data_IF_060481484058
#
_entry.id   IF_060481484058
#
_cell.length_a   1.000
_cell.length_b   1.000
_cell.length_c   1.000
_cell.angle_alpha   90.00
_cell.angle_beta   90.00
_cell.angle_gamma   90.00
#
_symmetry.space_group_name_H-M   'P 1'
#
loop_
_entity.id
_entity.type
_entity.pdbx_description
1 polymer ?
#
# COMPACT_ATOMS: atom_id res chain seq x y z
N UNK A 1 7.37 -15.29 11.73
CA UNK A 1 7.25 -16.41 12.03
C UNK A 1 5.43 -16.36 12.63
N UNK A 2 4.80 -17.39 12.71
CA UNK A 2 3.54 -16.96 13.01
C UNK A 2 3.41 -16.62 14.68
N UNK A 3 4.48 -17.20 15.29
CA UNK A 3 4.56 -17.13 17.09
C UNK A 3 4.77 -15.64 17.30
N UNK A 4 5.55 -14.96 16.45
CA UNK A 4 6.14 -13.58 16.98
C UNK A 4 5.05 -12.73 16.44
N UNK A 5 3.96 -12.99 15.14
CA UNK A 5 2.92 -12.09 15.44
C UNK A 5 1.63 -12.35 16.54
N UNK A 6 2.02 -13.67 17.43
CA UNK A 6 1.15 -13.75 18.49
C UNK A 6 1.59 -13.28 19.76
N UNK A 7 2.73 -12.08 19.69
CA UNK A 7 3.38 -12.14 21.05
C UNK A 7 2.91 -11.08 21.96
N UNK A 8 2.33 -9.88 21.58
CA UNK A 8 1.16 -9.28 21.61
C UNK A 8 -0.34 -9.04 21.73
N UNK A 9 -1.34 -10.49 21.00
CA UNK A 9 -2.08 -10.45 20.82
C UNK A 9 -3.08 -9.76 20.23
N UNK A 10 -4.42 -10.28 20.04
CA UNK A 10 -4.94 -9.26 18.85
C UNK A 10 -5.09 -7.45 19.41
N UNK A 11 -4.59 -6.84 18.35
CA UNK A 11 -4.52 -5.31 18.52
C UNK A 11 -6.11 -4.65 18.49
N UNK A 12 -6.20 -4.06 19.16
CA UNK A 12 -7.97 -3.16 19.87
C UNK A 12 -8.62 -2.56 18.37
N UNK A 13 -7.33 -2.08 17.25
CA UNK A 13 -7.86 -1.25 16.31
C UNK A 13 -7.39 -1.99 15.15
N UNK A 14 -6.32 -2.65 15.06
CA UNK A 14 -5.37 -2.78 13.65
C UNK A 14 -4.22 -2.64 13.51
N UNK A 15 -4.00 -3.95 12.62
CA UNK A 15 -2.16 -4.22 12.41
C UNK A 15 -2.14 -2.52 11.77
N UNK A 16 -0.75 -2.43 11.57
CA UNK A 16 0.11 -1.41 10.87
C UNK A 16 1.31 -2.14 10.48
N UNK A 17 1.57 -2.10 9.01
CA UNK A 17 2.32 -3.34 8.35
C UNK A 17 3.19 -2.36 7.39
N UNK A 18 4.65 -2.38 7.52
CA UNK A 18 5.26 -2.03 6.75
C UNK A 18 6.51 -2.96 6.13
N UNK A 19 7.32 -3.06 4.93
CA UNK A 19 8.68 -3.68 4.84
C UNK A 19 9.54 -3.18 5.89
N UNK A 20 9.55 -1.93 6.36
CA UNK A 20 10.84 -0.84 6.79
C UNK A 20 11.27 0.35 5.87
N UNK A 21 12.53 1.03 6.32
CA UNK A 21 13.12 1.97 5.29
C UNK A 21 12.60 1.59 3.98
N UNK A 22 12.99 0.66 3.41
CA UNK A 22 13.01 0.57 2.09
C UNK A 22 12.38 -0.41 1.75
N UNK A 23 11.64 -0.85 0.09
CA UNK A 23 11.82 -2.30 -0.64
C UNK A 23 12.46 -3.13 -0.26
N UNK A 24 11.51 -4.27 0.01
CA UNK A 24 12.49 -5.51 0.29
C UNK A 24 13.15 -6.03 -0.76
N UNK A 25 12.29 -6.10 -1.83
CA UNK A 25 13.27 -6.49 -3.30
C UNK A 25 14.66 -5.63 -3.57
N UNK A 26 14.37 -4.67 -3.32
CA UNK A 26 15.50 -3.42 -3.78
C UNK A 26 16.82 -3.66 -2.84
N UNK A 27 16.51 -4.04 -0.94
CA UNK A 27 16.94 -4.03 -0.42
C UNK A 27 17.70 -5.65 -0.62
N UNK A 28 17.42 -6.58 -0.91
CA UNK A 28 17.48 -7.99 -0.90
C UNK A 28 18.53 -7.90 -1.93
N UNK A 29 17.84 -7.72 -3.20
CA UNK A 29 18.68 -7.94 -4.78
C UNK A 29 19.31 -6.54 -5.44
N UNK A 30 20.57 -6.84 -5.85
CA UNK A 30 20.60 -5.40 -6.75
C UNK A 30 20.54 -5.60 -8.22
N UNK A 31 20.55 -4.42 -8.88
CA UNK A 31 19.85 -4.26 -10.24
C UNK A 31 19.94 -5.57 -11.18
N UNK A 32 21.25 -6.07 -11.10
CA UNK A 32 21.38 -7.95 -11.90
C UNK A 32 20.39 -9.26 -11.22
N UNK A 33 19.55 -8.74 -10.56
CA UNK A 33 19.01 -9.63 -9.47
C UNK A 33 19.93 -11.02 -9.00
N UNK A 34 20.62 -10.15 -8.65
CA UNK A 34 22.17 -10.68 -7.66
C UNK A 34 21.47 -10.69 -5.96
N UNK A 35 21.42 -11.67 -5.56
CA UNK A 35 21.47 -11.11 -3.99
C UNK A 35 22.51 -10.96 -3.47
N UNK A 36 22.29 -10.05 -2.44
CA UNK A 36 22.97 -8.66 -1.54
C UNK A 36 23.56 -9.83 -0.29
N UNK A 37 25.07 -9.60 0.04
CA UNK A 37 25.91 -10.22 0.71
C UNK A 37 25.10 -10.35 2.48
N UNK A 38 25.18 -8.97 2.47
CA UNK A 38 24.28 -8.52 3.64
C UNK A 38 23.34 -7.15 3.63
N UNK A 39 22.26 -7.35 4.70
CA UNK A 39 21.39 -6.81 4.97
C UNK A 39 21.33 -5.51 5.84
N UNK A 40 21.52 -4.29 5.48
CA UNK A 40 21.94 -2.88 6.35
C UNK A 40 20.82 -3.19 7.58
N UNK A 41 19.69 -3.49 7.39
CA UNK A 41 18.19 -3.15 8.27
C UNK A 41 18.06 -4.74 9.24
N UNK A 42 19.24 -5.28 8.76
CA UNK A 42 19.00 -6.80 10.37
C UNK A 42 20.13 -6.74 11.11
N UNK A 43 19.63 -7.31 12.54
CA UNK A 43 20.73 -7.17 13.34
C UNK A 43 21.76 -8.17 12.79
N UNK A 44 22.71 -7.39 13.02
CA UNK A 44 24.56 -8.15 12.50
C UNK A 44 24.32 -8.04 10.70
N UNK A 45 23.68 -7.38 10.50
CA UNK A 45 23.80 -7.29 8.79
C UNK A 45 23.63 -8.35 7.84
N UNK A 46 22.55 -9.28 8.54
CA UNK A 46 23.02 -10.99 8.39
C UNK A 46 21.74 -11.23 7.09
N UNK A 47 22.22 -11.69 6.16
CA UNK A 47 20.84 -11.66 4.92
C UNK A 47 19.81 -12.43 4.79
N UNK A 48 18.67 -12.45 4.54
CA UNK A 48 17.82 -13.96 4.52
C UNK A 48 16.96 -14.11 5.86
N UNK A 49 17.10 -12.82 6.86
CA UNK A 49 16.32 -12.97 8.31
C UNK A 49 14.79 -12.20 7.68
N UNK A 50 14.79 -11.46 6.42
CA UNK A 50 13.69 -10.84 5.79
C UNK A 50 13.08 -11.41 5.17
N UNK A 51 11.49 -11.79 4.87
CA UNK A 51 11.73 -12.55 3.41
C UNK A 51 11.09 -11.59 2.01
N UNK A 52 11.27 -11.74 0.98
CA UNK A 52 11.44 -11.27 -0.33
C UNK A 52 9.55 -10.82 -0.32
N UNK A 53 9.27 -9.41 -0.71
CA UNK A 53 8.03 -9.19 -0.59
C UNK A 53 7.48 -8.81 0.54
N UNK A 54 8.15 -8.17 1.46
CA UNK A 54 7.80 -8.42 3.17
C UNK A 54 6.83 -7.89 3.47
N UNK A 55 5.80 -7.15 3.24
CA UNK A 55 4.61 -6.51 3.20
C UNK A 55 3.46 -7.53 2.94
N UNK A 56 3.37 -8.13 1.81
CA UNK A 56 2.96 -8.82 1.62
C UNK A 56 2.83 -10.65 2.29
N UNK A 57 3.95 -11.32 3.02
CA UNK A 57 4.33 -12.37 3.87
C UNK A 57 4.17 -12.11 4.99
N UNK A 58 4.20 -10.43 5.33
CA UNK A 58 3.64 -9.89 6.86
C UNK A 58 2.17 -10.06 7.50
N UNK A 59 1.60 -9.26 6.15
CA UNK A 59 -0.12 -9.50 6.09
C UNK A 59 -0.44 -10.53 5.75
N UNK A 60 -0.17 -11.63 5.22
CA UNK A 60 -0.81 -12.84 5.18
C UNK A 60 -0.20 -14.03 6.35
N UNK A 61 0.78 -13.43 7.37
CA UNK A 61 0.91 -14.03 8.48
C UNK A 61 0.38 -13.52 9.52
N UNK A 62 -0.25 -12.62 9.66
CA UNK A 62 -1.48 -11.72 9.95
C UNK A 62 -2.74 -12.21 10.12
N UNK A 63 -3.18 -12.36 9.05
CA UNK A 63 -4.48 -12.91 8.40
C UNK A 63 -4.90 -14.20 8.55
N UNK A 64 -3.65 -14.91 8.87
CA UNK A 64 -3.58 -16.18 9.14
C UNK A 64 -4.29 -16.71 10.32
N UNK A 65 -3.89 -15.65 10.96
CA UNK A 65 -3.97 -16.05 12.66
C UNK A 65 -5.23 -14.93 13.11
N UNK A 66 -5.33 -13.35 12.50
CA UNK A 66 -6.32 -12.91 13.17
C UNK A 66 -7.53 -12.43 11.82
N UNK A 67 -7.94 -13.06 11.37
CA UNK A 67 -8.89 -13.54 10.16
C UNK A 67 -9.96 -11.95 9.87
N UNK A 68 -10.72 -11.07 10.74
CA UNK A 68 -10.79 -9.91 11.26
C UNK A 68 -10.74 -8.63 11.28
N UNK A 69 -9.31 -8.68 11.99
CA UNK A 69 -8.85 -7.84 12.80
C UNK A 69 -8.25 -6.50 11.49
N UNK A 70 -8.61 -5.09 11.45
CA UNK A 70 -7.71 -4.50 10.42
C UNK A 70 -6.65 -4.47 10.02
N UNK A 71 -6.01 -4.45 8.78
CA UNK A 71 -4.35 -4.46 8.62
C UNK A 71 -4.47 -3.26 7.37
N UNK A 72 -3.73 -2.32 8.17
CA UNK A 72 -3.32 -1.32 7.20
C UNK A 72 -1.76 -1.39 6.84
N UNK A 73 -1.11 -1.46 5.43
CA UNK A 73 -0.32 -1.23 5.11
C UNK A 73 0.58 -0.05 4.66
N UNK A 74 1.90 0.40 4.84
CA UNK A 74 2.27 1.66 4.75
C UNK A 74 3.77 1.23 4.15
N UNK A 75 4.44 2.41 4.05
CA UNK A 75 5.77 2.88 3.55
C UNK A 75 6.17 2.70 1.70
N UNK A 76 7.38 2.64 1.92
CA UNK A 76 7.75 2.82 0.16
C UNK A 76 7.33 1.50 -0.38
N UNK A 77 7.17 0.52 0.19
CA UNK A 77 7.30 -1.11 -0.67
C UNK A 77 5.19 -0.77 -0.66
N UNK A 78 4.36 -0.25 0.25
CA UNK A 78 3.36 -0.56 -0.46
C UNK A 78 2.79 0.88 -0.97
N UNK A 79 3.58 2.01 -1.02
CA UNK A 79 3.06 2.99 -2.06
C UNK A 79 3.79 2.74 -3.34
N UNK A 80 4.88 2.16 -3.81
CA UNK A 80 5.14 1.82 -5.06
C UNK A 80 3.99 0.44 -5.89
N UNK A 81 3.67 0.02 -4.95
CA UNK A 81 2.62 -1.22 -5.31
C UNK A 81 1.19 -1.02 -5.38
N UNK A 82 0.56 0.47 -5.05
CA UNK A 82 -0.86 0.29 -4.21
C UNK A 82 -1.59 0.52 -5.60
N UNK A 83 -1.35 0.44 -6.68
CA UNK A 83 -1.85 0.18 -8.09
C UNK A 83 -1.12 -1.04 -8.97
N UNK A 84 -1.68 -1.14 -10.26
CA UNK A 84 -1.34 -2.10 -11.25
C UNK A 84 0.40 -1.33 -11.21
N UNK A 85 1.12 -2.27 -11.38
CA UNK A 85 2.49 -1.82 -11.69
C UNK A 85 3.60 -2.82 -12.27
N UNK A 86 4.41 -2.70 -12.38
CA UNK A 86 5.21 -3.87 -13.41
C UNK A 86 6.41 -4.32 -12.15
N UNK A 87 6.56 -5.67 -11.93
CA UNK A 87 7.64 -6.12 -10.97
C UNK A 87 8.47 -6.20 -12.00
N UNK A 88 9.70 -5.62 -11.52
CA UNK A 88 10.78 -5.77 -12.72
C UNK A 88 11.81 -7.31 -11.81
N UNK A 89 11.89 -7.96 -10.76
CA UNK A 89 12.35 -8.90 -10.26
C UNK A 89 11.83 -9.93 -10.87
N UNK A 90 10.08 -10.32 -11.02
CA UNK A 90 9.24 -11.42 -11.47
C UNK A 90 9.28 -11.14 -13.30
N UNK A 91 9.37 -9.96 -13.84
CA UNK A 91 9.44 -10.00 -14.79
C UNK A 91 7.59 -9.55 -15.33
N UNK A 92 7.11 -9.42 -14.14
CA UNK A 92 5.63 -9.39 -14.72
C UNK A 92 4.55 -8.60 -14.41
N UNK A 93 3.90 -7.74 -15.08
CA UNK A 93 2.07 -6.66 -14.57
C UNK A 93 2.26 -7.58 -13.21
N UNK A 94 1.67 -6.48 -12.06
CA UNK A 94 1.42 -7.60 -10.74
C UNK A 94 0.19 -6.36 -10.51
N UNK A 95 -0.93 -6.51 -9.79
CA UNK A 95 -2.34 -5.97 -9.22
C UNK A 95 -1.83 -5.10 -7.89
N UNK A 96 -2.75 -4.29 -7.74
CA UNK A 96 -2.43 -3.54 -6.68
C UNK A 96 -1.81 -4.42 -5.20
N UNK A 97 -0.85 -4.32 -4.43
CA UNK A 97 -0.50 -4.88 -3.36
C UNK A 97 -1.66 -4.51 -2.12
N UNK A 98 -2.91 -4.08 -2.20
CA UNK A 98 -3.90 -4.28 -1.68
C UNK A 98 -4.90 -5.30 -1.69
N UNK A 99 -4.66 -5.93 -2.85
CA UNK A 99 -5.36 -6.97 -3.29
C UNK A 99 -4.74 -8.11 -3.08
N UNK A 100 -3.14 -8.26 -3.52
CA UNK A 100 -2.31 -9.60 -3.27
C UNK A 100 -1.84 -9.53 -2.24
N UNK A 101 -1.59 -8.81 -1.12
CA UNK A 101 -1.32 -8.59 0.56
C UNK A 101 -2.82 -9.00 1.48
N UNK A 102 -3.83 -8.87 0.85
CA UNK A 102 -5.26 -8.90 1.64
C UNK A 102 -5.58 -8.12 2.99
N UNK A 103 -4.69 -6.57 2.45
CA UNK A 103 -4.73 -5.84 3.55
C UNK A 103 -6.29 -4.93 3.32
N UNK A 104 -6.54 -4.23 4.13
CA UNK A 104 -7.48 -3.62 3.79
C UNK A 104 -7.61 -2.08 3.52
N UNK A 105 -6.49 -1.10 3.47
CA UNK A 105 -6.05 -0.13 3.46
C UNK A 105 -4.65 0.39 3.11
N UNK A 106 -4.08 1.16 2.62
CA UNK A 106 -3.14 1.59 2.44
C UNK A 106 -3.11 2.81 3.14
N UNK A 107 -2.16 3.36 3.90
CA UNK A 107 -1.59 4.63 3.58
C UNK A 107 -0.02 4.61 2.98
N UNK A 108 -0.29 5.78 1.99
CA UNK A 108 0.26 6.26 1.03
C UNK A 108 1.17 7.13 1.25
N UNK A 109 2.50 7.48 1.40
CA UNK A 109 3.33 8.06 1.09
C UNK A 109 3.46 8.61 2.62
N UNK A 110 3.45 10.07 3.00
CA UNK A 110 3.50 10.11 4.35
C UNK A 110 2.21 10.49 5.20
N UNK A 111 2.61 9.28 6.36
CA UNK A 111 1.34 9.08 6.86
C UNK A 111 0.75 9.60 8.26
N UNK A 112 1.43 10.87 8.72
CA UNK A 112 1.59 11.33 9.94
C UNK A 112 0.41 11.71 10.53
N UNK A 113 -0.45 12.52 9.43
CA UNK A 113 -2.46 12.55 9.13
C UNK A 113 -3.04 11.47 9.11
N UNK A 114 -2.65 10.67 7.91
CA UNK A 114 -3.90 10.03 7.71
C UNK A 114 -3.52 8.46 9.18
N UNK A 115 -2.99 8.31 9.00
CA UNK A 115 -2.54 7.31 10.50
C UNK A 115 -3.22 7.62 11.77
N UNK A 116 -3.32 8.86 12.00
CA UNK A 116 -3.97 9.26 13.15
C UNK A 116 -5.04 9.32 12.98
N UNK A 117 -5.64 10.15 11.48
CA UNK A 117 -7.52 10.06 10.84
C UNK A 117 -7.93 8.56 10.85
N UNK A 118 -7.03 8.07 10.68
CA UNK A 118 -8.08 5.86 10.49
C UNK A 118 -7.63 4.98 11.40
N UNK A 119 -6.56 6.20 12.76
CA UNK A 119 -7.09 5.49 14.17
C UNK A 119 -8.10 5.85 14.50
N UNK A 120 -8.87 7.07 14.84
CA UNK A 120 -10.01 8.07 15.03
C UNK A 120 -11.08 7.41 14.65
N UNK A 121 -10.80 7.22 13.43
CA UNK A 121 -12.22 6.37 12.63
C UNK A 121 -12.03 4.99 12.95
N UNK A 122 -11.73 4.12 13.36
CA UNK A 122 -11.40 3.01 13.36
C UNK A 122 -12.05 2.69 14.94
N UNK A 123 -11.52 3.98 16.03
CA UNK A 123 -11.95 4.34 17.64
C UNK A 123 -13.32 4.66 17.65
N UNK A 124 -13.75 5.53 16.82
CA UNK A 124 -15.50 6.10 16.71
C UNK A 124 -16.04 4.38 16.30
N UNK A 125 -15.41 3.31 15.95
CA UNK A 125 -16.44 2.53 15.73
C UNK A 125 -16.60 2.09 14.09
N UNK A 126 -16.18 2.91 12.88
CA UNK A 126 -16.21 2.72 11.64
C UNK A 126 -15.24 2.00 11.52
N UNK A 127 -16.16 0.57 10.33
CA UNK A 127 -15.97 -0.21 9.88
C UNK A 127 -14.19 -0.03 8.93
N UNK A 128 -13.17 -0.43 8.87
CA UNK A 128 -12.08 -0.27 7.87
C UNK A 128 -12.54 -0.06 6.44
N UNK A 129 -13.52 -0.80 5.68
CA UNK A 129 -14.14 -0.64 4.60
C UNK A 129 -14.56 0.53 4.14
N UNK A 130 -15.50 1.31 5.33
CA UNK A 130 -16.36 2.64 5.13
C UNK A 130 -15.09 3.17 4.94
N UNK A 131 -14.03 3.36 5.69
CA UNK A 131 -12.84 4.22 5.66
C UNK A 131 -12.09 4.79 3.75
N UNK A 132 -12.96 5.94 3.22
CA UNK A 132 -12.89 5.96 2.33
C UNK A 132 -12.58 7.47 1.51
N UNK A 133 -12.99 7.73 2.97
CA UNK A 133 -12.68 9.99 2.56
C UNK A 133 -10.96 10.22 3.27
N UNK A 134 -10.20 9.57 3.59
CA UNK A 134 -9.21 10.18 4.23
C UNK A 134 -8.08 10.47 2.80
N UNK A 135 -7.68 11.52 3.37
CA UNK A 135 -6.53 11.98 1.79
C UNK A 135 -5.18 11.12 2.22
N UNK A 136 -4.34 10.81 1.63
CA UNK A 136 -3.11 9.75 1.34
C UNK A 136 -3.52 8.21 1.41
N UNK A 137 -4.74 7.91 1.12
CA UNK A 137 -5.05 6.39 1.42
C UNK A 137 -5.57 5.47 0.57
N UNK A 138 -5.62 4.51 0.31
CA UNK A 138 -5.95 4.04 -1.27
C UNK A 138 -6.98 2.43 -0.29
N UNK A 139 -7.79 2.57 -1.03
CA UNK A 139 -9.39 1.76 -0.16
C UNK A 139 -9.44 0.68 -1.51
N UNK A 140 -10.05 -0.28 -1.05
CA UNK A 140 -11.09 -1.07 -2.34
C UNK A 140 -12.54 -0.86 -2.10
N UNK A 141 -12.97 -1.15 -3.45
CA UNK A 141 -14.45 -1.05 -3.12
C UNK A 141 -15.23 -2.09 -4.31
N UNK A 142 -16.20 -2.50 -4.01
CA UNK A 142 -17.02 -3.25 -5.20
C UNK A 142 -18.34 -2.56 -5.63
N UNK A 143 -18.43 -1.00 -4.95
CA UNK A 143 -19.23 0.07 -5.22
C UNK A 143 -18.84 1.24 -6.13
N UNK A 144 -19.27 0.88 -7.72
CA UNK A 144 -18.60 2.25 -8.31
C UNK A 144 -19.59 3.16 -8.16
N UNK A 145 -20.72 2.95 -7.16
CA UNK A 145 -21.73 4.91 -7.39
C UNK A 145 -21.20 5.34 -6.06
N UNK A 146 -19.91 4.70 -5.19
CA UNK A 146 -18.95 5.30 -3.85
C UNK A 146 -17.73 6.30 -4.78
N UNK A 147 -17.86 5.97 -5.64
CA UNK A 147 -16.32 6.91 -6.31
C UNK A 147 -17.08 7.91 -7.06
N UNK A 148 -16.74 8.90 -6.51
CA UNK A 148 -17.32 10.53 -7.27
C UNK A 148 -15.93 11.11 -7.32
N UNK A 149 -16.06 12.18 -8.41
CA UNK A 149 -14.69 13.15 -8.81
C UNK A 149 -13.14 12.26 -8.84
N UNK A 150 -13.51 11.53 -9.78
CA UNK A 150 -12.22 10.50 -9.93
C UNK A 150 -11.91 10.40 -10.89
N UNK A 151 -10.48 10.39 -11.83
CA UNK A 151 -10.09 10.04 -12.47
C UNK A 151 -9.73 8.28 -12.88
N UNK A 152 -10.53 7.75 -13.87
CA UNK A 152 -10.36 6.31 -14.21
C UNK A 152 -9.13 6.05 -14.95
N UNK A 153 -8.29 5.27 -14.51
CA UNK A 153 -6.94 4.77 -15.00
C UNK A 153 -7.81 3.53 -16.15
N UNK A 154 -6.61 3.01 -17.09
CA UNK A 154 -6.86 2.25 -18.05
C UNK A 154 -6.91 0.50 -16.83
N UNK A 155 -7.86 -0.18 -17.21
CA UNK A 155 -8.59 -1.30 -16.22
C UNK A 155 -6.78 -2.06 -16.29
N UNK A 156 -6.87 -2.92 -15.06
CA UNK A 156 -6.20 -4.05 -14.95
C UNK A 156 -5.53 -5.17 -16.57
N UNK A 157 -6.58 -5.59 -17.15
CA UNK A 157 -6.54 -5.92 -18.27
C UNK A 157 -6.22 -5.43 -19.32
N UNK A 158 -6.56 -4.28 -19.43
CA UNK A 158 -5.73 -3.45 -20.61
C UNK A 158 -4.24 -3.10 -20.22
N UNK A 159 -3.94 -2.95 -19.09
CA UNK A 159 -2.63 -2.43 -19.18
C UNK A 159 -1.44 -3.31 -18.67
N UNK A 160 -2.36 -5.25 -18.21
CA UNK A 160 -1.61 -6.46 -18.60
C UNK A 160 -1.14 -6.61 -20.06
N UNK A 161 -2.37 -6.60 -20.91
CA UNK A 161 -2.36 -6.77 -22.58
C UNK A 161 -1.44 -5.52 -23.22
N UNK A 162 -1.22 -4.28 -22.94
CA UNK A 162 -0.73 -3.02 -23.57
C UNK A 162 0.24 -2.11 -22.59
N UNK A 163 1.61 -2.66 -23.29
CA UNK A 163 2.56 -1.04 -22.66
C UNK A 163 1.93 0.25 -22.84
N UNK A 164 1.37 0.57 -23.91
CA UNK A 164 1.20 2.36 -23.89
C UNK A 164 -0.38 2.37 -22.78
N UNK A 165 -1.04 1.35 -22.71
CA UNK A 165 -1.91 1.13 -21.59
C UNK A 165 -1.37 1.77 -20.06
N UNK A 166 -0.47 1.19 -19.68
CA UNK A 166 0.49 0.96 -18.56
C UNK A 166 1.24 2.40 -18.50
N UNK A 167 2.23 2.72 -19.96
CA UNK A 167 2.64 4.13 -19.52
C UNK A 167 1.30 5.15 -19.36
N UNK A 168 -0.02 5.12 -19.94
CA UNK A 168 -0.80 6.40 -19.42
C UNK A 168 -1.64 6.35 -18.40
N UNK A 169 -1.60 5.02 -17.25
CA UNK A 169 -1.84 5.39 -16.45
C UNK A 169 -0.79 5.53 -15.47
N UNK A 170 1.06 5.41 -15.62
CA UNK A 170 1.89 5.87 -14.95
C UNK A 170 1.91 7.57 -15.50
N UNK A 171 1.18 7.91 -16.77
CA UNK A 171 1.43 9.36 -16.69
C UNK A 171 0.50 9.73 -16.03
N UNK A 172 -0.68 9.65 -16.32
CA UNK A 172 -1.88 10.46 -15.50
C UNK A 172 -1.62 9.96 -13.68
N UNK A 173 -1.11 9.03 -13.18
CA UNK A 173 -0.88 9.01 -11.71
C UNK A 173 0.58 10.22 -11.31
N UNK A 174 1.39 10.36 -12.48
CA UNK A 174 2.79 11.57 -11.99
C UNK A 174 1.82 13.16 -12.49
N UNK A 175 1.54 12.39 -13.41
CA UNK A 175 0.50 14.19 -13.41
C UNK A 175 -0.32 14.61 -12.08
N UNK A 176 -0.87 13.74 -11.42
CA UNK A 176 -1.70 14.12 -10.30
C UNK A 176 -1.23 13.64 -8.61
N UNK A 177 -0.18 14.30 -8.76
CA UNK A 177 0.88 14.23 -7.60
C UNK A 177 0.49 15.41 -6.70
N UNK A 178 0.07 16.77 -6.93
CA UNK A 178 -0.14 17.87 -6.26
C UNK A 178 -1.10 17.85 -4.97
N UNK A 179 -1.07 17.43 -3.63
CA UNK A 179 -1.92 17.53 -3.13
C UNK A 179 -3.21 18.53 -2.96
N UNK A 180 -2.65 19.65 -3.39
CA UNK A 180 -4.03 20.71 -3.58
C UNK A 180 -4.85 20.98 -4.99
N UNK A 181 -4.66 19.90 -6.02
CA UNK A 181 -5.14 19.85 -6.77
C UNK A 181 -5.38 18.87 -7.49
N UNK A 182 -4.99 17.44 -7.14
CA UNK A 182 -4.91 16.35 -7.31
C UNK A 182 -6.22 15.60 -7.22
N UNK A 183 -6.57 14.56 -7.79
CA UNK A 183 -8.39 13.99 -7.76
C UNK A 183 -8.15 12.58 -7.19
N UNK A 184 -9.09 12.11 -7.08
CA UNK A 184 -9.05 10.33 -6.85
C UNK A 184 -8.78 10.01 -8.09
N UNK A 185 -7.65 8.95 -7.58
CA UNK A 185 -7.58 7.84 -9.31
C UNK A 185 -8.33 6.18 -8.77
N UNK A 186 -9.08 5.76 -9.91
CA UNK A 186 -9.25 4.17 -9.48
C UNK A 186 -9.17 3.46 -10.47
N UNK A 187 -8.65 1.85 -10.56
CA UNK A 187 -8.12 1.30 -11.28
C UNK A 187 -9.24 0.13 -11.25
N UNK A 188 -9.15 -0.39 -12.03
CA UNK A 188 -10.83 -1.55 -12.34
C UNK A 188 -10.21 -2.48 -12.43
N UNK A 189 -10.63 -4.07 -11.79
CA UNK A 189 -9.87 -5.72 -11.70
C UNK A 189 -11.67 -6.50 -12.18
N UNK A 190 -11.29 -7.04 -12.63
CA UNK A 190 -12.07 -7.94 -13.08
C UNK A 190 -13.39 -7.67 -13.68
N UNK A 191 -13.58 -6.13 -13.79
CA UNK A 191 -14.46 -5.28 -14.15
C UNK A 191 -15.59 -5.35 -12.68
N UNK A 192 -15.66 -5.44 -11.72
CA UNK A 192 -16.02 -5.28 -10.60
C UNK A 192 -15.26 -4.95 -8.95
N UNK A 193 -13.99 -4.91 -9.29
CA UNK A 193 -13.18 -5.01 -7.85
C UNK A 193 -12.36 -3.25 -8.50
N UNK A 194 -12.56 -2.78 -7.48
CA UNK A 194 -12.11 -1.18 -7.96
C UNK A 194 -10.87 -0.95 -6.39
N UNK A 195 -9.74 -0.11 -7.04
CA UNK A 195 -8.66 0.35 -6.07
C UNK A 195 -8.81 1.73 -6.54
N UNK A 196 -9.23 2.13 -5.24
CA UNK A 196 -9.64 3.53 -5.03
C UNK A 196 -8.66 4.52 -4.52
N UNK A 197 -7.43 4.95 -5.62
CA UNK A 197 -6.18 6.03 -4.28
C UNK A 197 -7.32 7.79 -4.40
N UNK A 198 -7.36 8.01 -2.95
CA UNK A 198 -7.95 8.91 -2.36
C UNK A 198 -6.42 10.54 -3.17
N UNK A 199 -6.99 11.77 -3.10
CA UNK A 199 -5.59 12.86 -3.08
C UNK A 199 -4.36 12.08 -2.36
N UNK A 200 -3.29 12.94 -2.72
CA UNK A 200 -2.20 13.16 -1.60
C UNK A 200 -2.97 13.83 -0.25
N UNK A 201 -2.06 13.15 0.92
CA UNK A 201 -2.29 13.97 1.85
C UNK A 201 -1.10 15.65 1.82
N UNK A 202 -1.82 16.43 2.29
CA UNK A 202 -1.17 17.67 2.57
C UNK A 202 0.01 17.74 3.30
N UNK A 203 1.02 18.37 2.69
CA UNK A 203 2.21 18.24 3.19
C UNK A 203 2.21 18.51 4.69
N UNK A 204 3.00 18.43 5.73
CA UNK A 204 3.09 18.97 7.28
C UNK A 204 3.70 20.79 7.36
N UNK A 205 3.05 21.18 7.91
CA UNK A 205 3.49 22.62 8.04
C UNK A 205 4.48 22.52 9.23
N UNK A 206 5.61 23.66 9.39
CA UNK A 206 6.85 23.76 10.19
C UNK A 206 6.33 23.17 11.82
N UNK A 207 5.21 23.49 12.10
CA UNK A 207 4.81 23.35 13.44
C UNK A 207 4.67 21.90 13.56
N UNK A 208 3.94 21.42 12.88
CA UNK A 208 3.54 19.78 12.82
C UNK A 208 5.17 19.06 12.20
N UNK A 209 6.16 19.56 11.39
CA UNK A 209 7.12 18.70 11.45
C UNK A 209 8.58 19.14 12.38
N UNK A 210 8.52 20.22 13.20
CA UNK A 210 9.24 20.17 14.54
C UNK A 210 8.71 19.07 16.03
N UNK A 211 7.35 18.94 15.70
CA UNK A 211 6.78 17.79 16.75
C UNK A 211 6.84 16.40 16.10
N UNK A 212 7.14 16.13 15.33
CA UNK A 212 7.44 15.03 14.52
C UNK A 212 9.01 14.47 14.77
#
# INVERSE_FOLDING_TARGET
DKESVCIFGEPRLGFLVSAGNMDSMVNHYSVSKKRRATDAFTPGGVMGKRPDYATIVYCNLLRQTYKHTPIIIGGIEASLRRLAHYDYWSNKMKRSILLDSGADLISDGMGEHSIVEIADALNSGLAVSDITFIDGTVYKTRKREDIYDAIELPHYEEVLADKAAYARSFYTQYCNTDPFVAKRLFETYDGKLFVVQNPPAKPLTQSEMDQV
#
